data_IF_796552223112
#
_entry.id   IF_796552223112
#
_cell.length_a   1.000
_cell.length_b   1.000
_cell.length_c   1.000
_cell.angle_alpha   90.00
_cell.angle_beta   90.00
_cell.angle_gamma   90.00
#
_symmetry.space_group_name_H-M   'P 1'
#
loop_
_entity.id
_entity.type
_entity.pdbx_description
1 polymer ?
#
# COMPACT_ATOMS: atom_id res chain seq x y z
N UNK A 1 -93.49 18.26 -0.95
CA UNK A 1 -93.29 17.27 0.07
C UNK A 1 -92.58 16.67 -0.97
N UNK A 2 -91.51 16.69 -1.30
CA UNK A 2 -89.99 16.71 -1.09
C UNK A 2 -89.68 15.03 -0.23
N UNK A 3 -88.51 14.01 -0.94
CA UNK A 3 -87.54 14.22 -1.78
C UNK A 3 -86.95 12.80 -2.22
N UNK A 4 -86.08 13.21 -3.49
CA UNK A 4 -85.02 12.42 -3.74
C UNK A 4 -83.98 13.39 -4.16
N UNK A 5 -82.54 13.17 -4.15
CA UNK A 5 -81.92 11.91 -4.52
C UNK A 5 -80.93 11.82 -3.95
N UNK A 6 -79.97 10.60 -4.13
CA UNK A 6 -78.52 10.33 -4.19
C UNK A 6 -77.73 10.66 -3.38
N UNK A 7 -76.18 9.91 -3.21
CA UNK A 7 -74.56 10.16 -3.42
C UNK A 7 -73.77 9.97 -2.39
N UNK A 8 -73.03 8.68 -1.94
CA UNK A 8 -72.35 9.18 -0.95
C UNK A 8 -71.64 7.97 -0.47
N UNK A 9 -69.75 7.82 0.00
CA UNK A 9 -68.98 6.75 -0.56
C UNK A 9 -68.45 6.30 0.44
N UNK A 10 -68.15 5.17 0.25
CA UNK A 10 -67.16 4.07 1.03
C UNK A 10 -65.54 4.67 1.40
N UNK A 11 -64.98 4.11 2.32
CA UNK A 11 -63.79 4.39 3.26
C UNK A 11 -63.86 4.50 4.73
N UNK A 12 -63.36 4.58 5.81
CA UNK A 12 -61.63 3.53 5.72
C UNK A 12 -61.93 2.87 7.46
N UNK A 13 -60.85 2.21 7.15
CA UNK A 13 -60.48 1.47 8.79
C UNK A 13 -59.33 0.62 8.36
N UNK A 14 -58.32 1.74 8.28
CA UNK A 14 -56.58 1.32 7.87
C UNK A 14 -56.06 0.81 9.29
N UNK A 15 -55.70 -0.73 9.57
CA UNK A 15 -54.67 -1.14 9.69
C UNK A 15 -53.88 -0.94 10.79
N UNK A 16 -53.80 -1.70 12.27
CA UNK A 16 -53.03 -1.50 13.06
C UNK A 16 -51.85 -3.18 13.11
N UNK A 17 -50.61 -2.37 12.57
CA UNK A 17 -49.72 -3.09 13.27
C UNK A 17 -48.28 -2.20 13.27
N UNK A 18 -48.23 -2.15 14.55
CA UNK A 18 -47.49 -2.04 15.25
C UNK A 18 -45.65 -2.00 14.78
N UNK A 19 -45.65 -0.61 14.80
CA UNK A 19 -43.87 -0.56 14.36
C UNK A 19 -42.57 -1.19 15.38
N UNK A 20 -41.52 -0.84 14.32
CA UNK A 20 -40.28 -1.25 15.11
C UNK A 20 -39.54 -2.46 14.78
N UNK A 21 -39.53 -2.41 13.64
CA UNK A 21 -37.58 -3.33 13.54
C UNK A 21 -36.95 -2.17 12.96
N UNK A 22 -35.93 -1.47 13.02
CA UNK A 22 -35.11 -0.40 12.92
C UNK A 22 -34.35 -0.41 11.64
N UNK A 23 -34.34 0.31 10.81
CA UNK A 23 -33.28 0.74 9.69
C UNK A 23 -32.00 0.16 9.81
N UNK A 24 -31.50 -1.09 9.77
CA UNK A 24 -30.89 -1.68 9.54
C UNK A 24 -29.74 -1.09 8.31
N UNK A 25 -30.13 0.02 7.76
CA UNK A 25 -29.33 0.79 6.88
C UNK A 25 -27.85 -0.18 6.86
N UNK A 26 -27.09 -1.20 5.89
CA UNK A 26 -25.82 -1.04 5.89
C UNK A 26 -24.81 0.01 6.30
N UNK A 27 -24.62 0.43 7.41
CA UNK A 27 -23.33 1.50 7.48
C UNK A 27 -22.10 1.00 6.40
N UNK A 28 -22.26 1.97 5.20
CA UNK A 28 -21.37 1.88 4.00
C UNK A 28 -19.68 2.00 5.33
N UNK A 29 -19.07 0.69 5.20
CA UNK A 29 -17.98 0.46 5.84
C UNK A 29 -16.89 1.40 5.11
N UNK A 30 -16.06 2.09 5.84
CA UNK A 30 -15.56 3.07 4.89
C UNK A 30 -14.64 2.14 4.32
N UNK A 31 -14.96 1.78 2.79
CA UNK A 31 -14.59 1.63 1.51
C UNK A 31 -12.92 2.17 1.79
N UNK A 32 -12.23 1.88 2.12
CA UNK A 32 -11.28 2.08 2.16
C UNK A 32 -10.32 1.90 0.57
N UNK A 33 -10.53 3.21 -0.34
CA UNK A 33 -10.47 2.99 -1.48
C UNK A 33 -8.44 3.31 -1.74
N UNK A 34 -7.94 2.01 -1.96
CA UNK A 34 -7.35 1.70 -2.55
C UNK A 34 -6.73 2.67 -3.47
N UNK A 35 -5.89 4.24 -3.52
CA UNK A 35 -5.68 4.46 -4.68
C UNK A 35 -4.07 3.89 -5.24
N UNK A 36 -4.01 3.22 -6.62
CA UNK A 36 -2.73 2.89 -6.51
C UNK A 36 -2.27 4.30 -7.40
N UNK A 37 -1.46 4.60 -6.87
CA UNK A 37 -0.47 5.81 -7.42
C UNK A 37 -0.16 5.47 -8.88
N UNK A 38 -0.03 6.34 -9.67
CA UNK A 38 0.16 5.96 -10.97
C UNK A 38 1.93 5.94 -10.89
N UNK A 39 2.52 5.66 -11.79
CA UNK A 39 4.04 5.38 -11.42
C UNK A 39 5.02 6.07 -12.05
N UNK A 40 4.34 7.69 -12.16
CA UNK A 40 4.56 9.40 -12.51
C UNK A 40 4.07 10.24 -11.07
N UNK A 41 3.27 9.25 -10.02
CA UNK A 41 3.07 10.24 -8.90
C UNK A 41 3.89 10.65 -7.40
N UNK A 42 4.95 9.86 -7.66
CA UNK A 42 6.17 9.85 -6.65
C UNK A 42 7.17 10.50 -7.07
N UNK A 43 7.18 11.69 -7.68
CA UNK A 43 8.28 12.47 -8.28
C UNK A 43 9.15 13.11 -7.47
N UNK A 44 8.44 13.42 -6.14
CA UNK A 44 9.27 13.91 -5.07
C UNK A 44 10.63 12.71 -4.75
N UNK A 45 11.56 13.26 -4.38
CA UNK A 45 12.63 12.57 -3.93
C UNK A 45 11.80 12.31 -2.16
N UNK A 46 12.37 11.00 -1.83
CA UNK A 46 11.86 10.67 -0.40
C UNK A 46 12.65 9.61 0.62
N UNK A 47 12.79 9.34 1.82
CA UNK A 47 13.28 8.29 2.55
C UNK A 47 12.77 7.61 2.70
N UNK A 48 12.92 6.11 3.26
CA UNK A 48 12.36 5.17 3.51
C UNK A 48 12.17 4.83 4.70
N UNK A 49 11.23 4.55 5.87
CA UNK A 49 11.51 4.37 7.36
C UNK A 49 10.51 2.95 7.31
N UNK A 50 11.29 1.81 8.17
CA UNK A 50 10.33 0.73 9.00
C UNK A 50 10.94 0.84 9.91
N UNK A 51 9.99 0.77 11.12
CA UNK A 51 9.52 0.50 12.56
C UNK A 51 10.54 1.79 12.85
N UNK A 52 10.34 2.77 12.41
CA UNK A 52 10.85 4.12 12.39
C UNK A 52 12.61 4.27 12.22
N UNK A 53 12.93 3.32 11.82
CA UNK A 53 14.74 3.47 11.54
C UNK A 53 14.69 3.41 9.73
N UNK A 54 15.47 4.12 9.42
CA UNK A 54 15.81 4.54 8.22
C UNK A 54 16.50 3.19 7.52
N UNK A 55 15.98 3.76 6.19
CA UNK A 55 16.66 2.05 5.18
C UNK A 55 18.15 3.20 4.93
N UNK A 56 19.75 2.04 5.23
CA UNK A 56 20.59 2.52 4.85
C UNK A 56 20.73 2.52 3.34
N UNK A 57 21.75 3.99 3.10
CA UNK A 57 22.57 3.66 1.94
C UNK A 57 23.57 3.00 1.72
N UNK A 58 23.79 2.35 0.16
CA UNK A 58 24.96 1.38 0.35
C UNK A 58 26.21 1.81 0.72
N UNK A 59 26.89 0.72 0.72
CA UNK A 59 28.48 1.37 1.71
C UNK A 59 29.35 1.54 0.61
N UNK A 60 30.50 2.43 0.89
CA UNK A 60 30.75 3.08 0.19
C UNK A 60 31.93 2.22 -0.58
N UNK A 61 32.47 1.98 -1.69
CA UNK A 61 33.37 1.13 -2.68
C UNK A 61 32.87 -0.70 -2.46
N UNK A 62 31.08 -0.70 -2.58
CA UNK A 62 30.60 -1.76 -2.89
C UNK A 62 30.42 -1.58 -4.21
N UNK A 63 30.69 -2.72 -5.36
CA UNK A 63 30.80 -3.47 -6.52
C UNK A 63 29.77 -4.69 -6.98
N UNK A 64 29.74 -5.28 -5.94
CA UNK A 64 29.04 -6.04 -6.25
C UNK A 64 26.62 -6.07 -5.31
N UNK A 65 26.10 -6.81 -5.97
CA UNK A 65 24.81 -7.08 -5.44
C UNK A 65 25.21 -7.22 -3.86
N UNK A 66 24.74 -6.38 -2.84
CA UNK A 66 24.72 -6.20 -1.36
C UNK A 66 23.06 -6.02 -0.84
N UNK A 67 22.92 -6.99 0.63
CA UNK A 67 21.71 -6.89 1.20
C UNK A 67 21.56 -5.96 2.02
N UNK A 68 19.91 -5.23 1.78
CA UNK A 68 19.79 -4.27 2.41
C UNK A 68 19.44 -4.30 3.71
N UNK A 69 20.11 -2.78 4.15
CA UNK A 69 19.91 -2.83 6.17
C UNK A 69 19.27 -1.84 6.40
N UNK A 70 18.34 -1.71 7.60
CA UNK A 70 18.52 0.06 8.39
C UNK A 70 19.81 0.08 8.98
N UNK A 71 19.59 1.18 9.20
CA UNK A 71 20.87 2.04 9.47
C UNK A 71 20.61 3.50 10.40
N UNK A 72 21.58 4.18 10.22
CA UNK A 72 21.17 6.05 11.25
C UNK A 72 20.73 6.70 10.31
N UNK A 73 21.67 6.34 8.60
CA UNK A 73 21.76 7.80 8.11
C UNK A 73 20.56 7.20 6.71
N UNK A 74 19.64 7.70 6.44
CA UNK A 74 18.33 7.55 5.51
C UNK A 74 19.18 7.79 3.94
N UNK A 75 18.77 6.73 2.83
CA UNK A 75 19.19 6.32 1.74
C UNK A 75 17.85 7.97 1.37
N UNK A 76 18.20 8.38 -0.19
CA UNK A 76 17.40 8.93 -0.65
C UNK A 76 16.95 8.14 -1.77
N UNK A 77 15.63 8.14 -2.22
CA UNK A 77 15.49 7.47 -2.65
C UNK A 77 14.29 8.14 -3.89
N UNK A 78 13.96 8.01 -5.16
CA UNK A 78 12.89 8.16 -6.16
C UNK A 78 12.02 7.04 -6.91
N UNK A 79 10.92 6.84 -7.34
CA UNK A 79 10.42 6.08 -7.76
C UNK A 79 10.61 6.51 -9.40
N UNK A 80 11.14 5.56 -9.86
CA UNK A 80 11.26 5.57 -11.81
C UNK A 80 10.75 4.88 -12.84
N UNK A 81 10.14 4.65 -13.38
CA UNK A 81 9.96 3.34 -14.53
C UNK A 81 9.41 1.91 -13.68
N UNK A 82 9.49 1.73 -12.08
CA UNK A 82 8.94 0.75 -11.50
C UNK A 82 10.05 0.41 -10.30
N UNK A 83 11.14 1.28 -10.55
CA UNK A 83 12.29 1.07 -10.06
C UNK A 83 12.98 2.31 -8.93
N UNK A 84 12.94 1.56 -7.32
CA UNK A 84 13.23 2.58 -6.54
C UNK A 84 15.04 3.26 -6.48
N UNK A 85 15.02 4.34 -6.73
CA UNK A 85 16.68 4.22 -7.08
C UNK A 85 17.12 5.05 -6.08
N UNK A 86 18.58 5.31 -5.99
CA UNK A 86 19.46 5.66 -4.98
C UNK A 86 20.73 6.02 -5.52
N UNK A 87 20.80 7.31 -6.23
CA UNK A 87 22.01 7.84 -6.82
C UNK A 87 21.76 6.73 -7.78
N UNK A 88 23.11 6.15 -8.49
CA UNK A 88 23.54 4.80 -9.11
C UNK A 88 23.00 3.35 -9.05
N UNK A 89 21.86 3.61 -7.80
CA UNK A 89 21.81 2.20 -7.06
C UNK A 89 20.33 1.75 -7.35
N UNK A 90 19.86 0.89 -7.47
CA UNK A 90 18.42 0.16 -7.35
C UNK A 90 18.43 -0.42 -5.98
N UNK A 91 17.07 -0.36 -5.14
CA UNK A 91 16.77 -1.35 -3.89
C UNK A 91 16.02 -2.12 -4.40
N UNK A 92 16.34 -3.47 -4.46
CA UNK A 92 15.23 -4.36 -5.28
C UNK A 92 15.05 -5.90 -4.69
N UNK A 93 14.12 -6.34 -5.35
CA UNK A 93 14.05 -8.16 -5.02
C UNK A 93 13.76 -8.33 -6.10
N UNK A 94 14.77 -9.82 -6.35
CA UNK A 94 15.36 -10.16 -7.09
C UNK A 94 13.78 -11.29 -8.27
N UNK A 95 13.49 -11.57 -9.27
CA UNK A 95 13.03 -12.46 -9.65
C UNK A 95 13.00 -13.84 -9.96
N UNK A 96 14.36 -14.08 -9.87
CA UNK A 96 14.87 -15.45 -9.48
C UNK A 96 15.01 -15.75 -7.88
N UNK A 97 14.15 -16.14 -7.57
CA UNK A 97 14.60 -16.55 -5.97
C UNK A 97 13.86 -18.43 -5.53
N UNK A 98 14.13 -18.76 -4.70
CA UNK A 98 13.35 -19.90 -4.38
C UNK A 98 11.80 -19.87 -4.28
N UNK A 99 11.28 -20.98 -4.34
CA UNK A 99 9.46 -20.78 -4.13
C UNK A 99 9.10 -20.83 -2.87
N UNK A 100 9.78 -20.85 -1.78
CA UNK A 100 9.07 -20.95 -0.58
C UNK A 100 8.02 -19.59 -0.29
N UNK A 101 7.47 -19.49 0.79
CA UNK A 101 6.95 -18.43 1.15
C UNK A 101 7.39 -17.73 1.93
N UNK A 102 8.53 -17.40 2.40
CA UNK A 102 9.74 -17.11 3.40
C UNK A 102 9.82 -16.07 3.22
N UNK A 103 9.99 -14.99 3.96
CA UNK A 103 10.55 -13.66 3.79
C UNK A 103 11.71 -13.45 2.40
N UNK A 104 11.43 -12.52 1.68
CA UNK A 104 12.57 -12.46 0.50
C UNK A 104 13.58 -11.47 0.45
N UNK A 105 14.94 -11.80 0.21
CA UNK A 105 16.09 -10.79 -0.07
C UNK A 105 15.57 -9.45 -0.10
N UNK A 106 15.55 -8.25 0.00
CA UNK A 106 15.84 -7.14 -0.78
C UNK A 106 17.15 -6.48 -1.00
N UNK A 107 18.10 -5.89 -1.81
CA UNK A 107 19.28 -5.79 -2.63
C UNK A 107 19.39 -4.37 -2.83
N UNK A 108 20.44 -3.96 -2.79
CA UNK A 108 21.01 -3.20 -3.36
C UNK A 108 21.75 -3.44 -4.95
N UNK A 109 21.51 -3.40 -5.98
CA UNK A 109 21.73 -3.77 -7.28
C UNK A 109 22.42 -2.04 -8.36
N UNK A 110 23.40 -2.02 -8.89
CA UNK A 110 24.03 -1.45 -9.34
C UNK A 110 23.48 -1.05 -10.61
N UNK A 111 22.98 -0.07 -10.96
CA UNK A 111 22.44 0.30 -12.21
C UNK A 111 23.33 0.00 -13.49
N UNK A 112 21.92 -0.32 -14.79
CA UNK A 112 22.65 -0.88 -15.73
C UNK A 112 23.23 -2.28 -15.59
N UNK A 113 23.12 -2.90 -14.91
CA UNK A 113 24.05 -4.39 -14.39
C UNK A 113 22.74 -5.22 -15.06
N UNK A 114 23.19 -6.68 -15.38
CA UNK A 114 22.51 -7.69 -15.56
C UNK A 114 21.37 -7.94 -14.47
N UNK A 115 22.29 -8.33 -13.35
CA UNK A 115 20.96 -8.42 -12.30
C UNK A 115 20.00 -7.11 -11.64
N UNK A 116 20.34 -5.90 -12.39
CA UNK A 116 19.54 -4.76 -11.76
C UNK A 116 17.92 -5.08 -12.88
N UNK A 117 18.33 -5.49 -14.28
CA UNK A 117 17.18 -5.86 -15.43
C UNK A 117 16.51 -6.99 -14.63
N UNK A 118 16.95 -8.49 -13.48
CA UNK A 118 15.82 -8.99 -13.03
C UNK A 118 15.15 -9.13 -11.69
N UNK A 119 14.68 -7.73 -12.09
CA UNK A 119 14.29 -7.09 -10.03
C UNK A 119 12.57 -7.10 -10.88
N UNK A 120 12.07 -7.25 -9.58
CA UNK A 120 10.10 -7.44 -9.47
C UNK A 120 9.94 -5.78 -9.45
N UNK A 121 9.00 -5.33 -10.13
CA UNK A 121 8.55 -3.69 -10.20
C UNK A 121 8.25 -3.25 -8.62
N UNK A 122 8.24 -2.01 -8.47
CA UNK A 122 7.81 -1.42 -6.96
C UNK A 122 7.01 -1.06 -7.41
N UNK A 123 5.33 -0.90 -6.56
CA UNK A 123 4.04 -0.46 -6.68
C UNK A 123 3.99 0.69 -5.88
N UNK A 124 3.73 1.68 -5.96
CA UNK A 124 3.37 2.81 -5.13
C UNK A 124 1.56 2.98 -4.81
N UNK A 125 0.95 3.69 -3.69
CA UNK A 125 0.10 3.45 -3.75
C UNK A 125 -0.61 3.82 -2.35
N UNK A 126 -1.47 4.55 -1.85
CA UNK A 126 -2.03 5.36 -1.35
C UNK A 126 -2.97 4.39 -0.24
N UNK A 127 -2.96 4.29 0.83
CA UNK A 127 -3.44 3.73 1.55
C UNK A 127 -3.80 4.51 3.06
N UNK A 128 -4.85 4.95 2.92
CA UNK A 128 -5.72 4.87 4.58
C UNK A 128 -4.87 7.02 4.45
N UNK A 129 -4.76 7.46 3.50
CA UNK A 129 -3.95 8.75 3.14
C UNK A 129 -2.42 8.80 3.31
N UNK A 130 -1.74 7.23 3.55
CA UNK A 130 -0.61 7.12 3.50
C UNK A 130 0.61 6.50 2.57
N UNK A 131 1.19 6.81 2.10
CA UNK A 131 1.63 6.39 1.00
C UNK A 131 2.76 5.16 1.39
N UNK A 132 2.51 4.08 0.34
CA UNK A 132 2.83 2.68 0.36
C UNK A 132 3.87 2.04 -0.56
N UNK A 133 4.80 1.37 -0.30
CA UNK A 133 4.87 0.82 -1.65
C UNK A 133 5.14 -0.85 -1.38
N UNK A 134 4.91 -1.24 -2.20
CA UNK A 134 5.21 -3.11 -2.68
C UNK A 134 6.31 -3.44 -3.54
N UNK A 135 6.60 -4.60 -3.21
CA UNK A 135 7.99 -5.19 -4.09
C UNK A 135 7.46 -6.74 -4.21
N UNK A 136 6.69 -6.47 -5.60
CA UNK A 136 6.43 -7.88 -6.40
C UNK A 136 5.26 -8.14 -5.67
N UNK A 137 4.54 -6.89 -5.12
CA UNK A 137 3.53 -7.78 -4.37
C UNK A 137 3.28 -7.67 -2.69
N UNK A 138 4.89 -7.91 -2.41
CA UNK A 138 5.08 -8.05 -0.67
C UNK A 138 5.38 -6.88 -0.11
N UNK A 139 4.99 -6.80 1.21
CA UNK A 139 5.65 -5.35 1.91
C UNK A 139 7.06 -5.62 2.57
N UNK A 140 7.50 -4.69 2.96
CA UNK A 140 8.78 -4.46 3.42
C UNK A 140 8.98 -4.89 4.76
N UNK A 141 9.77 -5.39 5.62
CA UNK A 141 9.78 -5.76 7.03
C UNK A 141 11.10 -5.56 7.32
N UNK A 142 11.17 -5.70 8.87
CA UNK A 142 12.52 -5.77 9.42
C UNK A 142 12.42 -6.94 10.28
N UNK A 143 14.21 -7.64 10.21
CA UNK A 143 14.50 -8.51 10.95
C UNK A 143 15.89 -8.62 11.58
N UNK A 144 16.22 -8.06 12.44
CA UNK A 144 17.42 -7.94 13.00
C UNK A 144 18.56 -6.73 11.64
N UNK A 145 17.88 -5.41 11.92
CA UNK A 145 18.17 -4.68 10.70
C UNK A 145 18.20 -5.03 9.77
N UNK A 146 18.17 -6.21 9.13
CA UNK A 146 18.15 -6.65 7.83
C UNK A 146 16.47 -6.65 7.43
N UNK A 147 16.68 -6.02 6.08
CA UNK A 147 15.19 -5.10 4.91
C UNK A 147 15.41 -6.52 4.13
N UNK A 148 13.38 -6.97 4.59
CA UNK A 148 13.30 -7.97 3.79
C UNK A 148 11.63 -7.83 3.01
N UNK A 149 10.96 -8.69 2.71
CA UNK A 149 9.74 -8.53 1.64
C UNK A 149 8.85 -9.87 2.44
N UNK A 150 8.08 -9.58 3.03
CA UNK A 150 6.69 -10.37 2.98
C UNK A 150 5.99 -10.41 2.00
N UNK A 151 5.63 -11.97 1.35
CA UNK A 151 5.17 -12.00 0.49
C UNK A 151 3.51 -11.64 0.69
N UNK A 152 3.37 -12.12 1.67
CA UNK A 152 1.85 -12.07 2.31
C UNK A 152 1.50 -10.92 2.05
N UNK A 153 2.34 -10.20 3.28
CA UNK A 153 1.98 -8.94 3.51
C UNK A 153 0.77 -8.74 4.53
N UNK A 154 0.76 -8.27 5.70
CA UNK A 154 -0.37 -7.74 6.53
C UNK A 154 -0.12 -6.41 6.97
N UNK A 155 -1.27 -5.86 7.51
CA UNK A 155 -1.77 -4.86 8.25
C UNK A 155 -0.50 -4.35 8.54
N UNK A 156 0.06 -4.68 9.76
CA UNK A 156 1.42 -4.40 10.16
C UNK A 156 2.14 -3.71 9.53
N UNK A 157 3.01 -4.61 8.49
CA UNK A 157 4.32 -4.54 7.71
C UNK A 157 3.62 -3.56 7.04
N UNK A 158 2.56 -3.07 6.52
CA UNK A 158 1.95 -1.61 5.74
C UNK A 158 2.38 -0.60 7.10
N UNK A 159 1.96 -0.79 8.07
CA UNK A 159 1.79 0.10 9.09
C UNK A 159 3.35 0.94 9.33
N UNK A 160 3.80 -0.12 9.73
CA UNK A 160 5.76 0.18 10.09
C UNK A 160 6.28 0.75 8.54
N UNK A 161 5.53 0.69 7.27
CA UNK A 161 6.23 1.34 6.35
C UNK A 161 5.84 2.64 6.47
N UNK A 162 6.57 3.76 6.30
CA UNK A 162 6.81 5.20 6.57
C UNK A 162 7.56 5.58 5.17
N UNK A 163 7.16 6.59 4.59
CA UNK A 163 7.74 7.40 3.63
C UNK A 163 7.46 9.25 4.03
N UNK A 164 8.87 9.21 3.99
CA UNK A 164 8.79 10.92 4.33
C UNK A 164 9.93 11.77 3.46
N UNK A 165 9.01 12.17 2.45
CA UNK A 165 8.86 13.14 1.62
C UNK A 165 9.94 14.74 2.05
N UNK A 166 10.74 14.72 0.89
CA UNK A 166 12.05 15.66 1.39
C UNK A 166 11.03 17.09 0.79
N UNK A 167 10.67 18.21 1.41
CA UNK A 167 10.07 19.23 1.07
C UNK A 167 11.23 20.25 0.24
#
# INVERSE_FOLDING_TARGET
MLALPRSGPVLFVCLLFVGIIALSWPLPSPIFVRRQLEMGSLTESFTIHINGKPVAPVAPNTDSVVQAQLGSEPATFTLKDGRLMSGDWILGRNLTEDRSMLPKKISWFKEGTEPATRLHAVTAFEEGGEHKLKFGGGCLIAEEDEILVDPFGGEEALSALQLQFRK
#
